data_IF_719038835693
#
_entry.id   IF_719038835693
#
_cell.length_a   1.000
_cell.length_b   1.000
_cell.length_c   1.000
_cell.angle_alpha   90.00
_cell.angle_beta   90.00
_cell.angle_gamma   90.00
#
_symmetry.space_group_name_H-M   'P 1'
#
loop_
_entity.id
_entity.type
_entity.pdbx_description
1 polymer ?
#
# COMPACT_ATOMS: atom_id res chain seq x y z
N UNK A 1 16.95 0.29 21.32
CA UNK A 1 15.69 -0.33 20.75
C UNK A 1 15.95 -1.24 19.56
N UNK A 2 15.48 -2.24 20.14
CA UNK A 2 16.09 -3.51 19.21
C UNK A 2 14.74 -3.66 18.18
N UNK A 3 13.41 -2.65 17.86
CA UNK A 3 12.27 -2.87 16.88
C UNK A 3 12.37 -1.49 16.11
N UNK A 4 11.85 -1.81 15.07
CA UNK A 4 11.71 -1.46 13.99
C UNK A 4 10.18 -1.13 13.56
N UNK A 5 9.59 -0.15 12.79
CA UNK A 5 8.27 0.28 12.26
C UNK A 5 8.19 -0.02 11.18
N UNK A 6 7.50 -0.91 10.07
CA UNK A 6 7.31 -1.32 9.05
C UNK A 6 6.50 -0.46 8.34
N UNK A 7 6.24 0.58 7.18
CA UNK A 7 5.54 1.12 6.33
C UNK A 7 5.14 0.61 4.94
N UNK A 8 4.51 -0.39 4.53
CA UNK A 8 4.32 -0.71 3.28
C UNK A 8 3.05 0.05 2.81
N UNK A 9 3.40 0.39 1.51
CA UNK A 9 2.79 0.75 0.28
C UNK A 9 2.39 0.32 -0.72
N UNK A 10 1.29 -0.08 -1.76
CA UNK A 10 1.05 -0.61 -2.98
C UNK A 10 1.40 -2.29 -2.60
N UNK A 11 2.19 -2.41 -3.86
CA UNK A 11 2.44 -3.65 -3.93
C UNK A 11 4.02 -4.20 -2.57
N UNK A 12 4.19 -2.96 -2.60
CA UNK A 12 5.63 -3.15 -0.92
C UNK A 12 4.77 -3.26 0.12
N UNK A 13 3.36 -2.84 -0.09
CA UNK A 13 2.24 -4.02 1.24
C UNK A 13 2.09 -5.31 1.51
N UNK A 14 2.29 -5.66 -0.05
CA UNK A 14 2.07 -6.87 -0.20
C UNK A 14 3.24 -8.22 -0.25
N UNK A 15 4.35 -7.32 -0.89
CA UNK A 15 5.79 -7.63 -0.12
C UNK A 15 5.82 -7.79 1.41
N UNK A 16 5.97 -6.59 2.34
CA UNK A 16 5.98 -6.57 3.90
C UNK A 16 5.09 -7.48 4.34
N UNK A 17 3.82 -7.98 4.32
CA UNK A 17 2.88 -8.60 4.52
C UNK A 17 3.35 -10.05 4.87
N UNK A 18 3.73 -10.63 3.42
CA UNK A 18 4.67 -12.08 3.30
C UNK A 18 5.90 -11.89 4.30
N UNK A 19 6.95 -11.12 4.18
CA UNK A 19 7.18 -10.44 5.46
C UNK A 19 7.48 -10.79 6.99
N UNK A 20 6.19 -10.08 7.22
CA UNK A 20 5.37 -10.41 8.64
C UNK A 20 5.18 -11.56 8.70
N UNK A 21 4.40 -12.18 7.94
CA UNK A 21 4.28 -14.07 8.11
C UNK A 21 5.10 -14.43 8.07
N UNK A 22 6.68 -14.34 7.55
CA UNK A 22 8.00 -14.41 7.54
C UNK A 22 8.32 -14.77 8.99
N UNK A 23 8.43 -13.61 9.47
CA UNK A 23 8.67 -13.24 10.53
C UNK A 23 7.91 -14.19 12.10
N UNK A 24 6.91 -14.04 11.51
CA UNK A 24 5.83 -14.97 12.14
C UNK A 24 6.15 -16.59 12.67
N UNK A 25 6.62 -17.10 11.37
CA UNK A 25 6.73 -18.42 11.65
C UNK A 25 8.12 -18.98 12.51
N UNK A 26 8.81 -17.73 12.18
CA UNK A 26 10.29 -17.72 13.46
C UNK A 26 9.92 -17.37 14.82
N UNK A 27 9.22 -16.51 14.75
CA UNK A 27 8.73 -16.35 16.18
C UNK A 27 9.71 -14.75 16.19
N UNK A 28 9.57 -13.94 15.17
CA UNK A 28 10.56 -13.11 15.42
C UNK A 28 9.55 -11.63 14.96
N UNK A 29 8.59 -11.64 15.22
CA UNK A 29 7.73 -10.35 14.89
C UNK A 29 7.75 -9.41 16.08
N UNK A 30 8.62 -9.70 16.94
CA UNK A 30 8.70 -8.74 17.76
C UNK A 30 9.81 -7.80 17.78
N UNK A 31 10.98 -8.13 16.76
CA UNK A 31 11.53 -7.21 15.83
C UNK A 31 10.83 -6.06 15.20
N UNK A 32 9.42 -6.43 15.17
CA UNK A 32 8.36 -4.96 14.16
C UNK A 32 7.64 -4.47 15.54
N UNK A 33 7.93 -2.95 15.99
CA UNK A 33 7.17 -2.51 16.43
C UNK A 33 5.53 -2.27 16.37
N UNK A 34 5.16 -1.31 14.96
CA UNK A 34 4.61 -0.95 14.36
C UNK A 34 4.41 -1.60 13.11
N UNK A 35 3.17 -2.22 12.42
CA UNK A 35 2.80 -2.03 11.06
C UNK A 35 2.19 -1.47 10.78
N UNK A 36 2.51 -0.69 9.15
CA UNK A 36 1.47 0.47 8.90
C UNK A 36 1.49 -0.22 6.79
N UNK A 37 0.11 -0.28 6.72
CA UNK A 37 0.20 -0.66 4.97
C UNK A 37 -1.04 0.72 4.31
N UNK A 38 -0.56 1.37 3.48
CA UNK A 38 -1.42 2.08 2.90
C UNK A 38 -1.49 1.35 1.13
N UNK A 39 -2.68 1.39 1.08
CA UNK A 39 -3.15 1.40 -0.48
C UNK A 39 -2.98 -0.21 -1.13
N UNK A 40 -3.00 -1.07 0.31
CA UNK A 40 -2.52 -2.07 -0.18
C UNK A 40 -3.61 -3.10 0.03
N UNK A 41 -3.47 -4.12 -1.42
CA UNK A 41 -4.58 -5.63 -1.55
C UNK A 41 -4.01 -6.48 -1.21
N UNK A 42 -4.51 -7.03 -0.22
CA UNK A 42 -4.11 -8.56 -0.14
C UNK A 42 -5.09 -9.77 -0.26
N UNK A 43 -6.67 -9.27 -0.17
CA UNK A 43 -7.70 -9.77 -0.86
C UNK A 43 -7.45 -9.34 -2.39
N UNK A 44 -8.13 -10.35 -3.30
CA UNK A 44 -8.26 -9.72 -4.46
C UNK A 44 -10.13 -10.12 -5.05
N UNK A 45 -10.28 -11.00 -3.96
CA UNK A 45 -11.91 -11.37 -4.19
C UNK A 45 -12.96 -10.06 -4.48
N UNK A 46 -12.80 -9.09 -3.92
CA UNK A 46 -13.12 -7.55 -4.44
C UNK A 46 -12.34 -6.71 -5.11
N UNK A 47 -11.38 -6.68 -5.63
CA UNK A 47 -10.24 -5.93 -6.26
C UNK A 47 -10.79 -5.21 -7.78
N UNK A 48 -11.86 -4.92 -7.77
CA UNK A 48 -12.16 -4.01 -9.19
C UNK A 48 -12.13 -4.74 -10.36
N UNK A 49 -12.54 -3.95 -11.29
CA UNK A 49 -12.52 -4.30 -12.68
C UNK A 49 -11.39 -4.36 -13.39
N UNK A 50 -10.17 -4.37 -12.64
CA UNK A 50 -8.49 -4.88 -12.88
C UNK A 50 -8.59 -6.37 -12.66
N UNK A 51 -8.87 -6.92 -11.65
CA UNK A 51 -8.88 -8.22 -11.41
C UNK A 51 -10.45 -9.00 -12.52
N UNK A 52 -11.74 -8.19 -12.33
CA UNK A 52 -12.36 -8.41 -13.57
C UNK A 52 -11.84 -8.81 -14.98
N UNK A 53 -10.82 -7.98 -15.16
CA UNK A 53 -10.41 -7.81 -17.01
C UNK A 53 -9.07 -9.19 -17.28
N UNK A 54 -8.62 -9.53 -15.69
CA UNK A 54 -7.37 -10.46 -15.69
C UNK A 54 -8.07 -10.94 -16.02
N UNK A 55 -8.18 -12.04 -17.45
CA UNK A 55 -8.25 -13.40 -17.56
C UNK A 55 -7.07 -13.73 -17.42
N UNK A 56 -7.42 -15.42 -16.69
CA UNK A 56 -6.23 -16.33 -16.18
C UNK A 56 -5.78 -16.60 -18.24
N UNK A 57 -6.06 -16.33 -18.84
CA UNK A 57 -5.28 -16.53 -20.40
C UNK A 57 -4.69 -15.04 -20.73
N UNK A 58 -5.29 -14.22 -20.32
CA UNK A 58 -4.32 -12.15 -20.41
C UNK A 58 -3.12 -12.34 -19.42
N UNK A 59 -3.52 -12.84 -18.04
CA UNK A 59 -2.49 -13.50 -17.18
C UNK A 59 -1.03 -13.98 -17.74
N UNK A 60 -1.29 -15.14 -17.82
CA UNK A 60 -0.53 -16.18 -18.60
C UNK A 60 0.28 -15.70 -19.68
N UNK A 61 -0.80 -14.75 -20.75
CA UNK A 61 0.49 -14.52 -21.62
C UNK A 61 1.49 -13.37 -21.15
N UNK A 62 0.73 -12.42 -20.49
CA UNK A 62 1.57 -11.41 -20.04
C UNK A 62 2.99 -12.04 -19.20
N UNK A 63 2.13 -12.77 -18.38
CA UNK A 63 3.38 -13.74 -17.47
C UNK A 63 4.63 -14.11 -18.37
N UNK A 64 4.10 -14.70 -19.45
CA UNK A 64 4.92 -15.87 -20.70
C UNK A 64 5.94 -14.40 -21.65
N UNK A 65 5.14 -13.17 -21.96
CA UNK A 65 5.93 -12.25 -22.63
C UNK A 65 7.02 -11.54 -21.50
N UNK A 66 6.94 -11.58 -20.51
CA UNK A 66 7.83 -10.82 -19.60
C UNK A 66 8.89 -11.93 -18.86
N UNK A 67 8.60 -13.25 -19.49
CA UNK A 67 9.94 -14.22 -19.29
C UNK A 67 10.68 -14.36 -20.23
N UNK A 68 9.92 -14.59 -21.24
CA UNK A 68 10.85 -14.11 -22.77
C UNK A 68 11.76 -12.97 -22.83
N UNK A 69 10.95 -12.04 -22.44
CA UNK A 69 11.94 -10.77 -22.26
C UNK A 69 13.04 -10.95 -21.06
N UNK A 70 12.99 -11.29 -20.40
CA UNK A 70 13.68 -11.24 -19.08
C UNK A 70 12.75 -10.56 -17.89
N UNK A 71 12.04 -9.91 -18.12
CA UNK A 71 11.90 -8.79 -17.54
C UNK A 71 10.22 -7.86 -17.81
N UNK A 72 9.15 -7.40 -16.66
CA UNK A 72 8.13 -6.71 -17.16
C UNK A 72 8.69 -5.28 -17.56
N UNK A 73 8.28 -5.03 -18.71
CA UNK A 73 8.63 -3.24 -19.30
C UNK A 73 7.67 -2.30 -18.71
N UNK A 74 8.54 -1.45 -17.85
CA UNK A 74 7.42 -0.05 -17.40
C UNK A 74 6.60 0.35 -17.95
N UNK A 75 6.35 0.16 -19.22
CA UNK A 75 6.22 1.31 -20.06
C UNK A 75 4.45 0.16 -20.57
N UNK A 76 4.47 -0.94 -20.35
CA UNK A 76 3.64 -1.75 -20.59
C UNK A 76 2.63 -1.64 -19.29
N UNK A 77 3.01 -1.41 -17.78
CA UNK A 77 2.34 -1.70 -16.81
C UNK A 77 1.94 0.13 -16.75
N UNK A 78 2.34 1.41 -17.02
CA UNK A 78 2.16 2.59 -17.49
C UNK A 78 0.92 2.73 -18.17
N UNK A 79 0.82 1.95 -19.27
CA UNK A 79 0.19 2.04 -20.53
C UNK A 79 -1.62 1.38 -19.53
N UNK A 80 -1.00 0.46 -18.97
CA UNK A 80 -2.19 -0.43 -18.60
C UNK A 80 -3.01 0.23 -17.18
N UNK A 81 -2.22 1.20 -16.72
CA UNK A 81 -2.59 1.71 -15.32
C UNK A 81 -3.26 3.23 -15.91
N UNK A 82 -2.67 3.94 -17.01
CA UNK A 82 -3.40 4.96 -18.09
C UNK A 82 -4.44 4.77 -17.45
N UNK A 83 -4.60 3.53 -18.19
CA UNK A 83 -6.08 3.73 -19.16
C UNK A 83 -7.28 3.03 -17.83
N UNK A 84 -6.49 3.05 -16.25
CA UNK A 84 -7.51 2.75 -15.37
C UNK A 84 -8.02 3.78 -14.63
N UNK A 85 -7.38 5.15 -15.60
CA UNK A 85 -8.02 6.34 -14.43
C UNK A 85 -7.73 7.45 -16.04
N UNK A 86 -9.11 6.86 -16.93
CA UNK A 86 -8.85 8.19 -17.90
C UNK A 86 -9.46 9.17 -17.80
N UNK A 87 -10.58 9.59 -16.55
CA UNK A 87 -10.85 10.56 -15.91
C UNK A 87 -9.76 11.62 -15.65
N UNK A 88 -9.24 11.36 -14.62
CA UNK A 88 -8.34 11.97 -13.58
C UNK A 88 -7.04 12.15 -14.54
N UNK A 89 -6.34 11.64 -15.47
CA UNK A 89 -5.14 11.29 -15.90
C UNK A 89 -5.29 11.96 -17.46
N UNK A 90 -6.33 12.07 -18.16
CA UNK A 90 -6.51 12.23 -19.39
C UNK A 90 -7.74 12.91 -19.31
N UNK A 91 -8.93 13.20 -19.17
CA UNK A 91 -10.03 13.89 -19.30
C UNK A 91 -10.00 14.99 -18.51
N UNK A 92 -9.38 15.64 -17.48
CA UNK A 92 -9.03 16.63 -16.98
C UNK A 92 -8.11 17.02 -17.35
N UNK A 93 -7.13 16.88 -17.81
CA UNK A 93 -6.03 17.03 -19.37
C UNK A 93 -6.69 17.83 -20.28
N UNK A 94 -7.31 17.00 -21.29
CA UNK A 94 -8.10 16.88 -22.42
C UNK A 94 -9.14 18.14 -21.84
N UNK A 95 -9.81 18.26 -21.29
CA UNK A 95 -10.57 19.49 -21.48
C UNK A 95 -10.01 21.22 -20.22
N UNK A 96 -9.11 21.28 -19.42
CA UNK A 96 -7.97 22.00 -19.42
C UNK A 96 -7.64 22.49 -20.01
N UNK A 97 -6.69 21.75 -21.01
CA UNK A 97 -5.61 22.14 -21.97
C UNK A 97 -5.39 22.00 -23.36
N UNK A 98 -6.57 21.44 -23.82
CA UNK A 98 -7.29 21.23 -25.33
C UNK A 98 -8.26 22.11 -25.59
N UNK A 99 -9.18 22.04 -24.48
CA UNK A 99 -10.75 22.66 -24.96
C UNK A 99 -10.31 24.05 -24.56
N UNK A 100 -10.14 24.52 -22.50
CA UNK A 100 -9.84 25.69 -22.37
C UNK A 100 -8.41 26.33 -22.75
N UNK A 101 -7.22 25.81 -22.94
CA UNK A 101 -6.06 26.73 -23.81
C UNK A 101 -5.25 27.20 -22.31
N UNK A 102 -5.51 26.10 -21.03
CA UNK A 102 -5.04 26.86 -20.12
C UNK A 102 -3.47 25.46 -20.27
N UNK A 103 -2.12 26.36 -19.48
CA UNK A 103 -1.22 25.61 -19.71
C UNK A 103 -0.87 24.32 -18.64
N UNK A 104 -0.91 23.26 -19.01
CA UNK A 104 -0.84 22.44 -18.16
C UNK A 104 -0.13 22.62 -16.60
N UNK A 105 -0.17 22.80 -15.68
CA UNK A 105 0.24 22.98 -14.39
C UNK A 105 1.30 22.00 -14.16
N UNK A 106 2.22 22.35 -13.58
CA UNK A 106 3.36 20.74 -13.81
C UNK A 106 2.95 20.65 -12.25
N UNK A 107 2.41 19.40 -12.70
CA UNK A 107 1.97 18.52 -11.74
C UNK A 107 2.92 17.19 -11.17
N UNK A 108 3.69 17.32 -10.20
CA UNK A 108 4.72 16.25 -9.39
C UNK A 108 4.36 14.73 -9.60
N UNK A 109 3.00 14.53 -9.61
CA UNK A 109 2.66 13.19 -9.28
C UNK A 109 2.25 12.85 -10.74
N UNK A 110 2.44 13.81 -11.95
CA UNK A 110 2.11 13.27 -13.50
C UNK A 110 3.62 13.05 -13.79
N UNK A 111 4.38 13.54 -13.29
CA UNK A 111 6.30 13.80 -13.33
C UNK A 111 6.66 12.03 -12.77
N UNK A 112 5.92 11.84 -11.59
CA UNK A 112 6.54 10.47 -10.95
C UNK A 112 5.48 9.34 -11.45
N UNK A 113 4.28 9.47 -12.25
CA UNK A 113 3.64 8.58 -12.92
C UNK A 113 4.45 8.06 -14.17
N UNK A 114 4.99 9.03 -14.66
CA UNK A 114 5.81 9.14 -16.12
C UNK A 114 6.95 8.59 -15.72
N UNK A 115 7.79 8.25 -14.84
CA UNK A 115 8.86 7.77 -14.33
C UNK A 115 8.58 6.04 -13.93
N UNK A 116 8.49 5.68 -15.10
CA UNK A 116 8.21 3.75 -15.00
C UNK A 116 9.71 3.18 -14.67
N UNK A 117 9.77 2.07 -13.62
CA UNK A 117 10.98 1.51 -13.57
C UNK A 117 10.68 -0.06 -13.99
N UNK A 118 11.19 -1.18 -13.88
CA UNK A 118 11.22 -2.76 -15.04
C UNK A 118 10.71 -3.54 -13.68
N UNK A 119 10.19 -4.80 -13.85
CA UNK A 119 10.15 -5.45 -12.49
C UNK A 119 10.76 -6.86 -12.98
N UNK A 120 11.58 -7.39 -12.56
CA UNK A 120 12.14 -8.91 -13.22
C UNK A 120 11.06 -9.91 -13.72
N UNK A 121 11.28 -10.95 -14.17
CA UNK A 121 10.05 -11.64 -14.69
C UNK A 121 9.64 -12.64 -13.39
N UNK A 122 10.51 -12.96 -12.51
CA UNK A 122 10.10 -13.71 -11.71
C UNK A 122 9.29 -12.82 -10.53
N UNK A 123 9.58 -11.77 -10.39
CA UNK A 123 8.68 -10.93 -9.29
C UNK A 123 7.18 -10.88 -10.11
N UNK A 124 7.46 -10.75 -11.55
CA UNK A 124 5.96 -10.37 -12.27
C UNK A 124 5.33 -11.54 -11.55
N UNK A 125 5.72 -12.75 -12.60
CA UNK A 125 4.99 -14.34 -12.27
C UNK A 125 4.26 -14.02 -11.03
N UNK A 126 5.47 -13.80 -10.08
CA UNK A 126 5.02 -14.67 -8.55
C UNK A 126 3.66 -13.73 -7.90
N UNK A 127 3.64 -12.13 -8.45
CA UNK A 127 2.28 -11.42 -8.29
C UNK A 127 1.84 -11.64 -8.96
N UNK A 128 1.37 -11.57 -10.14
CA UNK A 128 0.58 -12.76 -10.92
C UNK A 128 -0.15 -14.05 -10.48
N UNK A 129 0.72 -14.86 -10.04
CA UNK A 129 0.51 -16.05 -9.29
C UNK A 129 -0.51 -15.62 -7.76
N UNK A 130 -0.28 -14.82 -6.97
CA UNK A 130 -0.39 -14.32 -5.69
C UNK A 130 -1.85 -14.06 -6.02
N UNK A 131 -2.00 -12.88 -6.90
CA UNK A 131 -3.75 -11.98 -7.49
C UNK A 131 -4.29 -13.29 -8.12
N UNK A 132 -4.01 -14.05 -9.20
CA UNK A 132 -5.29 -14.78 -9.93
C UNK A 132 -5.72 -16.16 -8.53
N UNK A 133 -4.67 -16.42 -7.75
CA UNK A 133 -5.26 -16.92 -6.86
C UNK A 133 -5.56 -16.86 -5.40
N UNK A 134 -5.73 -15.53 -5.39
CA UNK A 134 -5.63 -15.30 -4.09
C UNK A 134 -5.20 -15.54 -3.08
N UNK A 135 -3.88 -15.91 -3.19
CA UNK A 135 -3.06 -17.12 -2.28
C UNK A 135 -2.43 -16.49 -0.66
N UNK A 136 -3.06 -15.11 -0.70
CA UNK A 136 -2.44 -14.57 0.51
C UNK A 136 -3.80 -14.62 1.56
N UNK A 137 -5.42 -15.07 1.17
CA UNK A 137 -6.10 -14.95 1.86
C UNK A 137 -6.17 -16.66 2.64
N UNK A 138 -5.47 -17.67 1.68
CA UNK A 138 -5.46 -18.80 1.63
C UNK A 138 -3.74 -19.44 3.07
N UNK A 139 -4.11 -19.87 3.93
CA UNK A 139 -3.19 -19.98 4.62
C UNK A 139 -2.20 -21.12 4.14
N UNK A 140 -1.27 -20.63 3.90
CA UNK A 140 0.43 -21.94 3.45
C UNK A 140 0.28 -21.46 2.04
N UNK A 141 -0.58 -21.03 1.32
CA UNK A 141 -0.82 -21.22 -0.12
C UNK A 141 0.11 -20.87 -0.63
N UNK A 142 1.06 -19.60 -0.39
CA UNK A 142 1.50 -18.94 -0.93
C UNK A 142 3.62 -19.40 0.38
N UNK A 143 4.36 -18.48 -0.82
CA UNK A 143 5.72 -18.76 0.36
C UNK A 143 6.57 -17.74 -0.03
N UNK A 144 7.30 -17.46 1.25
CA UNK A 144 8.40 -16.39 1.56
C UNK A 144 9.26 -16.61 1.88
N UNK A 145 10.46 -16.46 1.05
CA UNK A 145 12.09 -16.92 1.98
C UNK A 145 12.28 -18.67 2.36
N UNK A 146 11.67 -19.36 1.49
CA UNK A 146 11.32 -20.91 2.08
C UNK A 146 10.21 -21.13 2.80
N UNK A 147 9.74 -20.32 3.84
CA UNK A 147 8.22 -20.51 4.82
C UNK A 147 6.84 -20.15 4.13
N UNK A 148 6.37 -21.26 4.63
CA UNK A 148 4.90 -20.91 4.06
C UNK A 148 4.08 -19.53 4.75
N UNK A 149 3.33 -18.77 3.66
CA UNK A 149 3.01 -17.24 4.39
C UNK A 149 1.65 -17.77 4.68
N UNK A 150 1.32 -17.35 6.37
CA UNK A 150 -0.14 -17.59 6.73
C UNK A 150 -0.58 -16.10 7.74
N UNK A 151 -1.17 -15.11 6.83
CA UNK A 151 -1.69 -13.97 7.25
C UNK A 151 -2.19 -13.64 8.90
N UNK A 152 -2.81 -14.90 9.21
CA UNK A 152 -3.44 -15.13 10.49
C UNK A 152 -2.33 -15.42 11.26
N UNK A 153 -1.06 -15.62 11.72
CA UNK A 153 -0.11 -15.81 12.48
C UNK A 153 0.34 -14.41 12.55
N UNK A 154 0.20 -13.18 11.88
CA UNK A 154 0.40 -11.63 12.28
C UNK A 154 0.01 -11.10 13.05
N UNK A 155 0.52 -10.98 13.98
CA UNK A 155 0.24 -10.70 15.51
C UNK A 155 0.29 -8.94 15.85
N UNK A 156 0.98 -8.48 15.01
CA UNK A 156 1.85 -6.95 15.65
C UNK A 156 0.85 -6.53 15.14
N UNK A 157 0.35 -4.79 16.16
CA UNK A 157 -0.33 -3.53 15.78
C UNK A 157 -0.43 -3.63 14.44
N UNK A 158 -1.30 -3.11 13.97
CA UNK A 158 -1.33 -2.96 11.98
C UNK A 158 -1.91 -1.04 12.45
N UNK A 159 -1.62 -0.33 11.15
CA UNK A 159 -2.38 0.70 10.60
C UNK A 159 -2.73 0.50 9.11
N UNK A 160 -4.21 0.43 9.02
CA UNK A 160 -4.61 0.40 7.79
C UNK A 160 -5.18 1.74 6.93
N UNK A 161 -4.58 2.21 5.76
CA UNK A 161 -5.23 3.36 5.28
C UNK A 161 -5.45 2.98 3.78
N UNK A 162 -6.23 3.17 3.28
CA UNK A 162 -7.01 3.28 2.18
C UNK A 162 -7.79 4.96 1.61
N UNK A 163 -7.90 5.17 0.50
CA UNK A 163 -8.88 6.06 -0.21
C UNK A 163 -10.72 5.46 -0.28
N UNK A 164 -11.37 6.67 0.07
CA UNK A 164 -12.63 6.27 -0.27
C UNK A 164 -12.99 6.21 -1.80
N UNK A 165 -12.45 6.98 -2.42
CA UNK A 165 -12.80 7.48 -3.93
C UNK A 165 -11.46 6.33 -5.10
N UNK A 166 -10.99 5.82 -3.89
CA UNK A 166 -9.82 4.40 -5.07
C UNK A 166 -10.09 3.53 -5.80
N UNK A 167 -10.17 3.74 -7.13
CA UNK A 167 -10.52 2.71 -7.90
C UNK A 167 -9.47 1.89 -8.36
N UNK A 168 -7.95 1.85 -7.67
CA UNK A 168 -7.43 0.57 -7.99
C UNK A 168 -7.42 0.05 -7.15
N UNK A 169 -6.99 0.46 -5.81
CA UNK A 169 -7.00 -0.64 -4.33
C UNK A 169 -8.14 0.02 -3.52
N UNK A 170 -9.55 -0.80 -4.47
CA UNK A 170 -10.88 -0.46 -3.58
C UNK A 170 -10.77 -0.49 -2.04
N UNK A 171 -11.11 0.40 -1.56
CA UNK A 171 -11.07 -0.07 0.18
C UNK A 171 -11.38 -0.90 0.67
N UNK A 172 -12.71 -1.41 0.13
CA UNK A 172 -13.35 -2.40 0.72
C UNK A 172 -12.38 -3.94 0.79
N UNK A 173 -11.40 -3.72 -0.70
CA UNK A 173 -10.65 -5.06 -0.79
C UNK A 173 -9.56 -4.66 0.33
N UNK A 174 -8.94 -3.70 0.64
CA UNK A 174 -7.57 -2.90 1.75
C UNK A 174 -8.44 -3.24 3.00
N UNK A 175 -9.47 -3.04 3.09
CA UNK A 175 -10.48 -3.23 4.57
C UNK A 175 -10.60 -4.59 5.05
N UNK A 176 -10.44 -5.65 3.86
CA UNK A 176 -10.07 -7.31 4.47
C UNK A 176 -9.00 -7.33 4.93
N UNK A 177 -7.83 -6.34 5.28
CA UNK A 177 -6.67 -6.47 6.01
C UNK A 177 -7.34 -6.96 7.29
N UNK A 178 -8.17 -6.21 8.01
CA UNK A 178 -8.71 -6.17 9.00
C UNK A 178 -8.88 -7.44 9.89
N UNK A 179 -9.55 -8.44 9.02
CA UNK A 179 -10.06 -9.80 8.94
C UNK A 179 -9.16 -10.99 8.59
N UNK A 180 -7.87 -10.87 7.88
CA UNK A 180 -6.88 -11.36 7.91
C UNK A 180 -5.19 -11.78 9.07
N UNK A 181 -5.75 -10.48 9.53
CA UNK A 181 -4.41 -10.77 10.57
C UNK A 181 -5.08 -11.11 12.07
N UNK A 182 -4.71 -11.56 13.00
CA UNK A 182 -5.04 -11.76 14.23
C UNK A 182 -4.55 -10.57 15.22
N UNK A 183 -3.32 -9.24 14.89
CA UNK A 183 -3.66 -8.31 15.65
C UNK A 183 -4.19 -7.29 15.71
N UNK A 184 -4.22 -6.26 16.98
CA UNK A 184 -5.53 -5.19 16.57
C UNK A 184 -4.85 -4.19 15.12
N UNK A 185 -5.35 -4.30 14.13
CA UNK A 185 -5.41 -3.26 13.13
C UNK A 185 -6.73 -2.14 13.02
N UNK A 186 -6.03 -0.69 13.49
CA UNK A 186 -6.75 0.66 13.05
C UNK A 186 -7.22 0.53 11.71
N UNK A 187 -8.36 0.89 11.45
CA UNK A 187 -8.35 0.86 9.62
C UNK A 187 -9.34 2.29 9.52
N UNK A 188 -8.27 3.19 8.59
CA UNK A 188 -8.51 4.87 8.35
C UNK A 188 -9.04 4.69 6.85
N UNK A 189 -10.09 5.47 6.63
CA UNK A 189 -10.37 6.05 5.27
C UNK A 189 -10.53 7.20 4.71
N UNK A 190 -9.15 7.68 4.44
CA UNK A 190 -9.17 9.18 3.91
C UNK A 190 -10.34 9.43 2.60
N UNK A 191 -10.17 10.55 3.12
CA UNK A 191 -10.80 11.25 1.39
C UNK A 191 -9.84 11.61 0.22
N UNK A 192 -11.02 11.52 -0.95
CA UNK A 192 -10.30 10.96 -2.36
C UNK A 192 -9.40 10.20 -2.90
N UNK A 193 -9.01 9.89 -3.73
CA UNK A 193 -8.78 8.59 -4.21
C UNK A 193 -6.93 7.91 -4.49
N UNK A 194 -6.57 7.21 -4.48
CA UNK A 194 -5.26 6.53 -4.56
C UNK A 194 -4.08 7.22 -3.98
N UNK A 195 -3.79 8.52 -5.14
CA UNK A 195 -2.43 8.67 -4.31
C UNK A 195 -2.84 10.27 -3.44
N UNK A 196 -3.97 11.30 -4.09
CA UNK A 196 -4.44 12.04 -3.11
C UNK A 196 -4.83 11.75 -1.99
N UNK A 197 -5.03 10.60 -1.81
CA UNK A 197 -5.48 9.84 -0.34
C UNK A 197 -4.16 9.90 0.71
N UNK A 198 -3.53 9.34 0.02
CA UNK A 198 -1.97 8.89 0.51
C UNK A 198 -1.15 10.42 0.45
N UNK A 199 -1.15 11.43 -0.40
CA UNK A 199 -0.39 12.97 -0.22
C UNK A 199 -1.16 13.13 0.00
N UNK A 200 -1.81 13.66 1.81
CA UNK A 200 -2.71 14.27 1.83
C UNK A 200 -2.29 15.28 3.36
N UNK A 201 -0.94 16.12 3.01
CA UNK A 201 -0.39 16.81 4.27
C UNK A 201 -1.37 17.65 5.13
N UNK A 202 -0.44 17.66 6.77
CA UNK A 202 -1.36 18.02 7.51
C UNK A 202 -1.78 20.23 6.78
N UNK A 203 -2.64 20.73 7.51
CA UNK A 203 -2.65 22.08 6.96
C UNK A 203 -3.89 21.76 5.55
N UNK A 204 -3.98 20.75 4.98
CA UNK A 204 -5.16 21.38 3.77
C UNK A 204 -6.44 21.08 4.60
N UNK A 205 -7.08 21.93 4.31
CA UNK A 205 -8.81 22.41 4.64
C UNK A 205 -9.40 21.62 4.08
N UNK A 206 -9.08 21.23 3.12
CA UNK A 206 -10.15 20.04 2.67
C UNK A 206 -10.13 18.31 3.35
N UNK A 207 -9.36 18.23 4.12
CA UNK A 207 -8.85 17.14 4.33
C UNK A 207 -9.79 16.37 5.31
N UNK A 208 -10.14 14.86 5.16
CA UNK A 208 -10.62 14.77 6.08
C UNK A 208 -10.14 13.19 5.90
N UNK A 209 -10.38 12.44 7.21
CA UNK A 209 -10.59 11.14 6.96
C UNK A 209 -11.90 10.58 8.22
N UNK A 210 -12.18 8.80 8.42
CA UNK A 210 -12.89 8.27 8.57
C UNK A 210 -12.69 6.82 9.74
N UNK A 211 -12.89 6.82 10.74
CA UNK A 211 -12.29 5.40 11.53
C UNK A 211 -13.22 5.12 12.56
N UNK A 212 -13.28 3.81 12.45
CA UNK A 212 -14.66 3.09 13.36
C UNK A 212 -14.15 3.75 15.23
N UNK A 213 -15.58 3.62 16.17
CA UNK A 213 -15.06 3.94 17.48
C UNK A 213 -13.93 2.82 18.24
N UNK A 214 -13.92 2.20 19.58
CA UNK A 214 -13.08 1.45 19.71
C UNK A 214 -13.42 0.73 19.85
N UNK A 215 -12.69 -0.60 19.79
CA UNK A 215 -12.90 -1.84 19.98
C UNK A 215 -11.72 -2.85 20.08
N UNK A 216 -12.12 -3.63 21.05
CA UNK A 216 -10.67 -4.28 21.56
C UNK A 216 -9.91 -3.72 22.80
N UNK A 217 -10.11 -2.93 22.72
CA UNK A 217 -9.47 -1.96 23.58
C UNK A 217 -8.34 -0.35 23.13
N UNK A 218 -8.55 -0.47 22.19
CA UNK A 218 -8.07 1.00 21.06
C UNK A 218 -9.10 1.77 20.38
N UNK A 219 -8.32 2.69 19.57
CA UNK A 219 -9.79 3.62 19.17
C UNK A 219 -9.46 3.18 17.11
N UNK A 220 -10.35 2.28 16.89
CA UNK A 220 -10.30 2.63 15.38
C UNK A 220 -10.22 1.25 14.93
N UNK A 221 -10.59 0.01 15.82
CA UNK A 221 -10.09 -1.05 16.02
C UNK A 221 -11.45 -1.83 15.93
N UNK A 222 -12.82 -1.32 15.88
CA UNK A 222 -14.00 -2.23 15.50
C UNK A 222 -14.09 -1.98 14.36
N UNK A 223 -13.66 -3.09 14.02
CA UNK A 223 -13.32 -4.06 12.41
C UNK A 223 -14.67 -4.97 12.12
N UNK A 224 -15.93 -4.76 11.92
CA UNK A 224 -17.02 -5.63 11.60
C UNK A 224 -16.61 -6.17 10.34
N UNK A 225 -17.23 -7.74 10.22
CA UNK A 225 -16.02 -8.10 8.42
C UNK A 225 -17.50 -7.22 7.79
N UNK A 226 -18.54 -6.92 7.40
CA UNK A 226 -19.18 -5.80 7.30
C UNK A 226 -18.89 -4.48 6.60
N UNK A 227 -18.16 -4.48 5.43
CA UNK A 227 -17.71 -2.83 4.85
C UNK A 227 -18.74 -2.09 5.42
N UNK A 228 -20.01 -2.48 4.96
CA UNK A 228 -21.06 -1.21 5.25
C UNK A 228 -21.64 -1.06 6.54
N UNK A 229 -21.66 -1.74 7.33
CA UNK A 229 -21.61 -1.96 8.56
C UNK A 229 -20.59 -0.74 9.46
N UNK A 230 -19.24 -0.97 8.94
CA UNK A 230 -17.83 -0.52 9.20
C UNK A 230 -18.20 1.09 8.46
N UNK A 231 -18.61 1.57 7.71
CA UNK A 231 -18.96 3.05 7.14
C UNK A 231 -19.81 3.57 8.04
N UNK A 232 -20.83 2.94 7.90
CA UNK A 232 -21.59 3.25 9.04
C UNK A 232 -21.61 4.00 10.32
N UNK A 233 -20.78 3.08 11.01
CA UNK A 233 -20.38 3.25 12.20
C UNK A 233 -19.23 4.37 12.55
N UNK A 234 -18.41 4.55 11.29
CA UNK A 234 -17.34 5.04 11.24
C UNK A 234 -17.71 6.98 10.93
N UNK A 235 -16.67 7.28 12.12
CA UNK A 235 -16.73 8.61 12.49
C UNK A 235 -16.02 9.31 11.76
N UNK A 236 -16.28 10.48 11.02
CA UNK A 236 -15.66 11.64 10.24
C UNK A 236 -14.71 12.39 10.97
N UNK A 237 -13.70 12.44 10.85
CA UNK A 237 -12.53 13.30 11.35
C UNK A 237 -12.14 14.41 9.94
N UNK A 238 -12.12 15.82 10.94
CA UNK A 238 -11.45 16.61 10.03
C UNK A 238 -9.82 16.81 10.20
N UNK A 239 -9.36 17.20 9.30
CA UNK A 239 -7.31 16.87 9.04
C UNK A 239 -6.86 16.08 8.39
N UNK A 240 -6.17 15.97 8.24
CA UNK A 240 -4.81 14.58 7.87
C UNK A 240 -5.00 13.42 8.75
N UNK A 241 -5.12 11.63 8.00
CA UNK A 241 -4.92 10.65 8.86
C UNK A 241 -3.24 10.93 9.13
N UNK A 242 -2.54 11.59 8.59
CA UNK A 242 -0.90 11.69 8.91
C UNK A 242 -1.08 12.02 10.69
N UNK A 243 -1.19 12.92 11.06
CA UNK A 243 -1.80 13.15 12.25
C UNK A 243 -1.83 12.35 13.10
N UNK A 244 -3.04 11.40 13.30
CA UNK A 244 -3.91 10.36 13.31
C UNK A 244 -2.46 9.18 13.40
N UNK A 245 -1.63 8.89 12.23
CA UNK A 245 -0.83 7.83 12.16
C UNK A 245 0.30 8.39 13.12
N UNK A 246 0.82 9.87 13.64
CA UNK A 246 2.09 9.97 14.27
C UNK A 246 1.59 10.03 15.12
N UNK A 247 0.21 10.06 15.75
CA UNK A 247 -0.29 9.59 17.21
C UNK A 247 -0.30 8.97 17.39
N UNK A 248 -0.63 7.69 16.48
CA UNK A 248 -0.63 6.19 16.69
C UNK A 248 0.57 5.29 16.96
N UNK A 249 1.53 5.98 15.85
CA UNK A 249 2.97 5.24 15.26
C UNK A 249 4.20 5.76 17.51
N UNK A 250 3.69 7.04 17.93
CA UNK A 250 4.08 7.81 18.64
C UNK A 250 4.20 6.75 19.91
N UNK A 251 3.15 5.92 20.03
CA UNK A 251 2.65 5.60 21.20
C UNK A 251 3.28 4.38 20.95
N UNK A 252 3.89 3.17 20.01
CA UNK A 252 4.80 2.38 19.80
C UNK A 252 6.05 2.65 19.39
N UNK A 253 6.51 3.68 19.28
CA UNK A 253 7.71 4.42 19.17
C UNK A 253 8.60 4.45 20.23
N UNK A 254 8.31 4.01 21.43
CA UNK A 254 9.13 4.29 23.28
C UNK A 254 9.55 5.86 23.46
N UNK A 255 9.83 6.13 24.06
CA UNK A 255 10.57 6.97 24.87
C UNK A 255 11.08 7.97 23.76
N UNK A 256 11.20 9.02 23.38
CA UNK A 256 12.36 10.19 22.88
C UNK A 256 13.78 10.02 23.75
N UNK A 257 14.72 9.88 22.45
CA UNK A 257 15.85 9.99 22.49
C UNK A 257 16.31 10.98 21.93
N UNK A 258 17.72 11.35 21.94
CA UNK A 258 18.79 12.27 21.31
C UNK A 258 19.07 11.91 20.13
N UNK A 259 18.58 12.74 19.00
CA UNK A 259 19.48 12.58 17.99
C UNK A 259 20.69 11.93 17.27
N UNK A 260 20.79 10.91 16.56
CA UNK A 260 22.18 10.40 16.49
C UNK A 260 22.64 11.52 15.75
N UNK A 261 24.14 11.59 16.03
CA UNK A 261 25.46 13.00 15.59
C UNK A 261 25.91 12.37 14.61
N UNK A 262 26.02 11.30 13.95
CA UNK A 262 26.31 10.65 12.57
C UNK A 262 25.11 9.90 11.74
N UNK A 263 25.22 10.08 10.68
CA UNK A 263 24.19 9.17 10.01
C UNK A 263 24.90 7.39 9.76
N UNK A 264 24.48 6.86 9.83
CA UNK A 264 25.00 5.61 9.35
C UNK A 264 25.37 4.55 11.10
N UNK A 265 26.48 3.60 10.63
CA UNK A 265 27.56 3.22 11.66
C UNK A 265 28.51 2.71 11.36
N UNK A 266 29.32 1.96 12.44
CA UNK A 266 30.63 1.07 11.89
C UNK A 266 30.58 -0.12 10.72
N UNK A 267 29.44 -0.52 10.71
CA UNK A 267 28.94 -1.41 9.92
C UNK A 267 28.41 -1.04 8.06
N UNK A 268 27.62 -0.36 8.65
CA UNK A 268 27.10 0.19 7.27
C UNK A 268 27.22 2.14 7.62
N UNK A 269 28.25 2.33 6.95
CA UNK A 269 28.83 4.21 6.23
C UNK A 269 27.82 4.73 5.58
N UNK A 270 27.78 6.40 5.55
CA UNK A 270 26.89 6.68 4.40
C UNK A 270 27.62 6.50 3.56
N UNK A 271 26.97 5.80 2.26
CA UNK A 271 27.68 5.91 0.50
C UNK A 271 27.73 7.27 -0.21
N UNK A 272 26.64 7.85 -0.41
CA UNK A 272 26.05 9.27 -1.07
C UNK A 272 24.85 9.87 -0.18
N UNK A 273 24.93 11.24 -1.15
CA UNK A 273 23.80 11.79 -0.19
C UNK A 273 22.88 11.73 -1.14
N UNK A 274 21.39 11.38 -0.34
CA UNK A 274 19.93 11.24 -0.68
C UNK A 274 19.63 12.46 -1.88
N UNK A 275 19.23 11.41 -3.03
CA UNK A 275 18.20 10.62 -2.94
C UNK A 275 18.98 9.36 -3.43
N UNK A 276 20.09 9.47 -3.67
CA UNK A 276 21.02 8.31 -4.27
C UNK A 276 20.93 7.85 -5.38
N UNK A 277 21.44 6.72 -5.99
CA UNK A 277 21.79 6.80 -7.69
C UNK A 277 20.58 6.00 -8.45
N UNK A 278 19.96 5.22 -7.55
CA UNK A 278 19.08 4.34 -7.76
C UNK A 278 17.97 4.56 -8.85
N UNK A 279 17.30 5.57 -8.31
CA UNK A 279 15.77 6.62 -8.34
C UNK A 279 16.41 7.54 -9.63
N UNK A 280 17.69 7.43 -10.35
CA UNK A 280 18.22 7.96 -11.53
C UNK A 280 17.80 6.76 -12.68
N UNK A 281 17.71 5.71 -12.51
CA UNK A 281 18.08 5.07 -13.45
C UNK A 281 16.49 4.83 -14.41
N UNK A 282 17.11 4.92 -15.67
CA UNK A 282 16.08 4.89 -16.71
C UNK A 282 15.89 3.26 -18.05
#
# INVERSE_FOLDING_TARGET
QDKTAIFGICSGGTIASMVMAHLAEFGEQDRVAAYSLAVTVLDQERAGVTSALLSHKAAAASTQASREKGYLDGRTLAEIFAWLRPNDLIWNYWVNNYLMGHAPKAFDILYWNADPVRMSAAMHRDFMDLAIRNALVEPRAATMLGTKVDLGKVTTDSYVVAGIADHLCKWESCYQTTQLFNGDTKFVLSTSGHIAAMVNPPGNPKASFQTSPSGGGQKGTDNPEDTQKWLTQAVKVQGSWWDDWVEWLSARSGEECAKPRKLGNAAYEPLDDAPGTYVHDR
#
